data_IF_013794570801
#
_entry.id   IF_013794570801
#
_cell.length_a   1.000
_cell.length_b   1.000
_cell.length_c   1.000
_cell.angle_alpha   90.00
_cell.angle_beta   90.00
_cell.angle_gamma   90.00
#
_symmetry.space_group_name_H-M   'P 1'
#
loop_
_entity.id
_entity.type
_entity.pdbx_description
1 polymer ?
#
# COMPACT_ATOMS: atom_id res chain seq x y z
N UNK A 1 34.40 8.16 59.76
CA UNK A 1 33.21 9.04 58.94
C UNK A 1 33.26 7.85 57.59
N UNK A 2 31.91 7.49 57.50
CA UNK A 2 32.06 6.23 56.99
C UNK A 2 30.43 7.24 55.68
N UNK A 3 31.23 7.23 54.26
CA UNK A 3 30.58 7.80 53.16
C UNK A 3 29.71 7.02 52.52
N UNK A 4 28.84 7.07 52.78
CA UNK A 4 27.40 6.16 52.03
C UNK A 4 27.41 6.87 50.36
N UNK A 5 28.21 6.04 49.48
CA UNK A 5 27.72 6.45 48.24
C UNK A 5 26.46 5.99 48.14
N UNK A 6 25.59 6.75 47.39
CA UNK A 6 23.98 6.33 47.50
C UNK A 6 24.28 6.24 45.48
N UNK A 7 24.12 4.85 45.27
CA UNK A 7 23.52 4.53 43.89
C UNK A 7 22.56 4.59 43.71
N UNK A 8 22.64 6.00 42.55
CA UNK A 8 21.30 6.31 42.22
C UNK A 8 21.07 5.04 41.05
N UNK A 9 20.05 4.16 40.76
CA UNK A 9 19.78 3.29 39.74
C UNK A 9 19.00 4.23 38.90
N UNK A 10 19.32 4.13 37.47
CA UNK A 10 18.30 4.97 36.97
C UNK A 10 17.63 4.11 36.25
N UNK A 11 16.36 4.14 35.86
CA UNK A 11 15.63 3.76 35.54
C UNK A 11 15.57 3.80 33.94
N UNK A 12 15.90 3.15 33.01
CA UNK A 12 15.81 3.28 31.58
C UNK A 12 14.52 3.10 31.07
N UNK A 13 13.44 3.51 31.55
CA UNK A 13 12.21 3.39 30.60
C UNK A 13 12.43 3.14 28.98
N UNK A 14 12.92 1.76 28.37
CA UNK A 14 12.26 1.59 27.19
C UNK A 14 11.07 1.52 26.62
N UNK A 15 11.16 2.76 25.91
CA UNK A 15 9.34 2.77 24.83
C UNK A 15 9.71 2.46 23.88
N UNK A 16 9.04 0.89 23.82
CA UNK A 16 8.75 0.18 22.41
C UNK A 16 7.92 1.38 22.04
N UNK A 17 8.43 1.73 20.27
CA UNK A 17 7.57 2.36 19.58
C UNK A 17 6.79 0.93 18.51
N UNK A 18 5.54 1.07 18.84
CA UNK A 18 5.08 0.05 18.14
C UNK A 18 4.28 1.11 16.82
N UNK A 19 5.09 0.63 15.73
CA UNK A 19 4.86 1.22 14.30
C UNK A 19 3.84 0.02 13.47
N UNK A 20 2.97 1.21 13.45
CA UNK A 20 1.42 0.36 12.48
C UNK A 20 1.83 0.27 11.11
N UNK A 21 0.84 -1.23 11.04
CA UNK A 21 1.68 -1.61 9.14
C UNK A 21 1.04 -0.70 8.46
N UNK A 22 1.78 -0.32 7.39
CA UNK A 22 1.10 0.16 5.95
C UNK A 22 -0.07 -0.42 5.49
N UNK A 23 -1.80 0.23 5.23
CA UNK A 23 -2.78 -0.53 5.13
C UNK A 23 -2.82 0.23 4.04
N UNK A 24 -4.31 0.04 2.62
CA UNK A 24 -4.50 0.59 1.51
C UNK A 24 -6.33 0.61 2.18
N UNK A 25 -7.05 1.54 1.18
CA UNK A 25 -8.17 1.53 1.08
C UNK A 25 -8.35 1.91 -0.36
N UNK A 26 -9.26 1.13 -0.88
CA UNK A 26 -10.34 1.53 -2.54
C UNK A 26 -11.22 1.05 -2.64
N UNK A 27 -12.45 1.70 -3.68
CA UNK A 27 -13.75 0.60 -3.82
C UNK A 27 -13.55 0.61 -5.86
N UNK A 28 -14.01 -0.14 -6.12
CA UNK A 28 -14.28 -0.44 -7.54
C UNK A 28 -15.41 0.45 -7.61
N UNK A 29 -15.71 1.85 -8.46
CA UNK A 29 -17.16 1.80 -8.83
C UNK A 29 -16.98 1.35 -10.54
N UNK A 30 -17.96 1.64 -11.25
CA UNK A 30 -18.73 1.40 -12.88
C UNK A 30 -17.62 1.74 -13.68
N UNK A 31 -16.93 3.22 -13.36
CA UNK A 31 -15.86 4.39 -13.85
C UNK A 31 -14.77 3.37 -13.55
N UNK A 32 -14.79 2.25 -12.74
CA UNK A 32 -13.09 1.85 -12.77
C UNK A 32 -13.11 0.50 -13.46
N UNK A 33 -14.16 -0.22 -14.03
CA UNK A 33 -14.04 -1.46 -14.64
C UNK A 33 -13.54 -1.26 -15.86
N UNK A 34 -13.19 -2.43 -16.59
CA UNK A 34 -13.15 -2.26 -17.84
C UNK A 34 -11.80 -1.28 -18.66
N UNK A 35 -12.08 -0.38 -19.54
CA UNK A 35 -11.18 0.26 -20.43
C UNK A 35 -10.99 2.10 -19.19
N UNK A 36 -12.14 1.74 -17.82
CA UNK A 36 -12.19 2.93 -17.31
C UNK A 36 -10.66 3.73 -16.54
N UNK A 37 -11.32 4.27 -15.61
CA UNK A 37 -9.76 5.13 -15.15
C UNK A 37 -9.58 4.55 -13.88
N UNK A 38 -8.34 4.65 -13.29
CA UNK A 38 -7.70 3.69 -12.08
C UNK A 38 -8.44 4.90 -10.65
N UNK A 39 -8.72 3.59 -9.78
CA UNK A 39 -9.49 4.62 -8.28
C UNK A 39 -8.61 5.12 -7.55
N UNK A 40 -9.00 6.02 -7.16
CA UNK A 40 -8.30 6.68 -6.15
C UNK A 40 -7.85 5.79 -4.82
N UNK A 41 -6.89 5.22 -4.23
CA UNK A 41 -5.85 4.61 -3.14
C UNK A 41 -5.37 5.41 -1.82
N UNK A 42 -6.24 4.93 -1.00
CA UNK A 42 -5.89 5.91 0.84
C UNK A 42 -4.74 4.79 1.00
N UNK A 43 -3.63 5.82 1.55
CA UNK A 43 -2.10 5.04 2.21
C UNK A 43 -2.43 5.41 3.50
N UNK A 44 -1.97 4.59 4.23
CA UNK A 44 -2.14 4.74 5.76
C UNK A 44 -0.79 4.20 6.07
N UNK A 45 -0.36 5.08 7.06
CA UNK A 45 0.95 4.62 7.97
C UNK A 45 2.31 4.40 6.48
N UNK A 46 2.80 4.84 5.87
CA UNK A 46 3.16 5.27 4.77
C UNK A 46 4.69 5.01 5.68
N UNK A 47 5.65 4.37 5.70
CA UNK A 47 7.22 4.33 6.13
C UNK A 47 7.81 5.45 6.01
N UNK A 48 8.51 6.17 7.21
CA UNK A 48 9.36 7.23 6.46
C UNK A 48 10.43 7.05 5.84
N UNK A 49 10.83 8.10 4.88
CA UNK A 49 12.13 7.91 3.86
C UNK A 49 11.42 7.20 2.33
N UNK A 50 10.19 6.66 2.45
CA UNK A 50 8.96 6.74 1.43
C UNK A 50 9.20 7.67 0.05
N UNK A 51 9.90 7.13 -1.06
CA UNK A 51 10.25 7.88 -1.99
C UNK A 51 9.12 7.77 -3.14
N UNK A 52 8.91 6.47 -3.30
CA UNK A 52 8.28 6.48 -4.70
C UNK A 52 7.00 4.86 -4.14
N UNK A 53 5.91 5.12 -4.66
CA UNK A 53 4.98 4.06 -4.33
C UNK A 53 4.86 2.84 -5.55
N UNK A 54 5.14 1.71 -5.44
CA UNK A 54 4.60 0.79 -6.91
C UNK A 54 3.05 0.19 -6.59
N UNK A 55 2.48 0.48 -7.31
CA UNK A 55 0.64 0.06 -7.37
C UNK A 55 0.59 -1.04 -8.47
N UNK A 56 0.33 -2.32 -8.08
CA UNK A 56 -0.14 -3.59 -9.08
C UNK A 56 -1.72 -3.82 -8.73
N UNK A 57 -2.20 -4.02 -10.22
CA UNK A 57 -3.68 -5.10 -9.65
C UNK A 57 -3.52 -5.84 -10.64
N UNK A 58 -3.44 -7.33 -9.93
CA UNK A 58 -3.74 -8.58 -10.48
C UNK A 58 -5.53 -9.22 -10.77
N UNK A 59 -5.88 -10.15 -11.17
CA UNK A 59 -7.05 -10.51 -11.38
C UNK A 59 -6.34 -12.12 -10.58
N UNK A 60 -7.00 -12.39 -9.69
CA UNK A 60 -6.32 -13.61 -9.04
C UNK A 60 -6.90 -15.41 -10.00
N UNK A 61 -8.04 -15.04 -10.80
CA UNK A 61 -8.53 -15.99 -11.13
C UNK A 61 -8.05 -16.05 -12.71
N UNK A 62 -7.15 -15.04 -13.09
CA UNK A 62 -6.29 -14.69 -14.64
C UNK A 62 -5.05 -14.29 -14.22
N UNK A 63 -4.28 -15.01 -13.24
CA UNK A 63 -2.84 -13.63 -12.84
C UNK A 63 -1.95 -13.49 -13.84
N UNK A 64 -2.18 -13.80 -15.07
CA UNK A 64 -1.15 -13.57 -16.48
C UNK A 64 -2.01 -12.04 -16.91
N UNK A 65 -2.77 -11.83 -16.75
CA UNK A 65 -3.58 -10.31 -17.33
C UNK A 65 -2.87 -9.23 -16.32
N UNK A 66 -2.51 -8.51 -16.48
CA UNK A 66 -1.83 -7.26 -16.27
C UNK A 66 -2.74 -6.03 -16.52
N UNK A 67 -3.61 -5.99 -14.99
CA UNK A 67 -4.54 -4.71 -15.04
C UNK A 67 -3.89 -3.67 -14.75
N UNK A 68 -2.84 -3.09 -13.65
CA UNK A 68 -2.33 -1.87 -13.58
C UNK A 68 -1.05 -2.39 -13.29
N UNK A 69 -0.11 -1.77 -13.49
CA UNK A 69 1.62 -1.74 -12.78
C UNK A 69 1.95 -0.60 -13.24
N UNK A 70 2.25 0.73 -12.12
CA UNK A 70 2.80 1.97 -12.31
C UNK A 70 3.78 2.28 -10.81
N UNK A 71 4.43 2.93 -11.20
CA UNK A 71 5.76 3.26 -9.69
C UNK A 71 4.83 4.88 -10.35
N UNK A 72 4.86 5.30 -8.51
CA UNK A 72 5.04 6.75 -9.09
C UNK A 72 5.65 7.33 -7.95
N UNK A 73 5.73 9.07 -7.84
CA UNK A 73 6.38 9.53 -6.52
C UNK A 73 5.40 9.84 -5.58
N UNK A 74 6.22 9.40 -4.40
CA UNK A 74 5.18 9.42 -3.73
C UNK A 74 4.67 11.03 -3.21
N UNK A 75 3.01 11.52 -3.21
CA UNK A 75 3.18 12.79 -2.59
C UNK A 75 1.68 12.23 -1.58
N UNK A 76 1.29 11.18 -1.42
CA UNK A 76 0.33 10.82 -0.25
C UNK A 76 -0.64 9.91 -1.09
N UNK A 77 -1.88 10.20 -0.86
CA UNK A 77 -2.72 9.33 -1.51
C UNK A 77 -2.80 9.73 -2.70
N UNK A 78 -3.63 8.30 -3.26
CA UNK A 78 -3.34 8.27 -5.24
C UNK A 78 -4.47 8.54 -5.73
N UNK A 79 -4.59 9.97 -6.01
CA UNK A 79 -6.07 10.26 -6.96
C UNK A 79 -6.30 9.55 -7.74
N UNK A 80 -7.65 9.40 -8.16
CA UNK A 80 -8.20 8.55 -9.36
C UNK A 80 -7.97 9.17 -10.66
N UNK A 81 -7.64 8.02 -11.38
CA UNK A 81 -7.59 8.51 -12.84
C UNK A 81 -5.69 8.48 -12.77
N UNK A 82 -5.22 8.22 -12.15
CA UNK A 82 -3.42 8.29 -11.79
C UNK A 82 -3.22 7.50 -12.91
N UNK A 83 -3.52 6.23 -12.78
CA UNK A 83 -3.48 5.34 -13.37
C UNK A 83 -2.64 5.04 -14.89
N UNK A 84 -1.18 4.89 -15.72
CA UNK A 84 -1.14 4.77 -16.98
C UNK A 84 -1.31 3.12 -17.48
N UNK A 85 -1.79 2.89 -18.36
CA UNK A 85 -2.21 1.76 -18.74
C UNK A 85 -3.21 0.73 -18.23
N UNK A 86 -4.11 1.19 -17.47
CA UNK A 86 -5.21 0.57 -16.60
C UNK A 86 -5.92 0.31 -17.26
N UNK A 87 -6.24 -0.99 -17.19
CA UNK A 87 -7.33 -1.79 -17.32
C UNK A 87 -8.00 -2.33 -16.43
N UNK A 88 -9.15 -1.70 -15.77
CA UNK A 88 -9.91 -2.31 -14.56
C UNK A 88 -10.66 -3.39 -14.65
N UNK A 89 -11.55 -3.81 -13.57
CA UNK A 89 -12.12 -5.66 -13.52
C UNK A 89 -13.04 -5.10 -14.78
N UNK A 90 -12.75 -6.64 -15.76
CA UNK A 90 -13.78 -6.74 -16.64
C UNK A 90 -13.85 -8.22 -16.96
N UNK A 91 -14.74 -9.10 -15.68
CA UNK A 91 -14.53 -10.50 -16.14
C UNK A 91 -15.53 -10.84 -16.65
N UNK A 92 -14.96 -11.72 -18.19
CA UNK A 92 -16.57 -11.94 -19.36
C UNK A 92 -17.66 -12.72 -18.70
N UNK A 93 -17.14 -13.23 -17.67
CA UNK A 93 -18.79 -14.03 -16.97
C UNK A 93 -18.23 -13.95 -15.18
N UNK A 94 -19.02 -13.98 -14.56
CA UNK A 94 -19.11 -14.23 -12.85
C UNK A 94 -18.64 -12.99 -12.63
N UNK A 95 -17.59 -13.82 -10.87
CA UNK A 95 -16.93 -12.53 -10.44
C UNK A 95 -15.76 -13.50 -10.62
N UNK A 96 -14.80 -12.59 -10.84
CA UNK A 96 -13.34 -12.44 -10.17
C UNK A 96 -12.80 -12.03 -9.27
N UNK A 97 -11.75 -12.47 -8.26
CA UNK A 97 -11.14 -12.09 -7.02
C UNK A 97 -9.44 -10.67 -7.93
N UNK A 98 -9.94 -9.69 -7.47
CA UNK A 98 -9.00 -8.87 -7.78
C UNK A 98 -7.77 -8.17 -6.83
N UNK A 99 -6.46 -8.24 -6.75
CA UNK A 99 -5.54 -7.86 -5.90
C UNK A 99 -5.13 -6.37 -6.11
N UNK A 100 -4.98 -5.26 -5.31
CA UNK A 100 -4.34 -4.44 -5.40
C UNK A 100 -3.05 -4.42 -4.08
N UNK A 101 -1.95 -4.13 -4.89
CA UNK A 101 -0.52 -3.95 -3.79
C UNK A 101 -0.03 -2.77 -3.71
N UNK A 102 0.19 -2.20 -3.00
CA UNK A 102 0.95 -1.08 -3.32
C UNK A 102 2.11 -1.43 -2.13
N UNK A 103 3.71 -1.47 -3.08
CA UNK A 103 4.64 -1.44 -2.09
C UNK A 103 5.85 0.24 -2.23
N UNK A 104 6.11 0.06 -0.57
CA UNK A 104 6.62 1.55 -1.08
C UNK A 104 8.23 1.45 -0.68
N UNK A 105 8.68 2.23 -1.55
CA UNK A 105 10.02 2.08 -1.64
C UNK A 105 10.60 3.55 -1.34
N UNK A 106 12.40 3.28 -0.88
CA UNK A 106 13.04 4.49 -0.47
C UNK A 106 13.64 5.18 -1.79
N UNK A 107 14.68 6.08 -1.96
CA UNK A 107 15.13 6.75 -2.78
C UNK A 107 16.11 5.87 -3.47
N UNK A 108 16.84 4.46 -3.41
CA UNK A 108 17.14 3.32 -3.71
C UNK A 108 17.05 2.48 -4.49
N UNK A 109 15.27 2.32 -3.99
CA UNK A 109 14.53 1.43 -4.35
C UNK A 109 14.41 0.44 -3.98
N UNK A 110 14.67 0.83 -3.06
CA UNK A 110 14.62 -0.86 -1.75
C UNK A 110 13.00 -0.97 -1.18
N UNK A 111 12.69 -1.71 -0.95
CA UNK A 111 11.18 -1.91 -0.74
C UNK A 111 11.25 -1.56 0.95
N UNK A 112 10.27 -0.57 1.63
CA UNK A 112 10.11 -0.28 3.04
C UNK A 112 9.00 -0.83 3.54
N UNK A 113 7.67 -1.40 2.90
CA UNK A 113 6.79 -1.86 3.56
C UNK A 113 5.96 -2.08 1.69
N UNK A 114 4.55 -3.08 2.04
CA UNK A 114 4.35 -3.55 1.28
C UNK A 114 2.26 -3.99 1.93
N UNK A 115 1.20 -3.34 1.19
CA UNK A 115 0.17 -3.49 1.70
C UNK A 115 -0.54 -4.06 0.45
N UNK A 116 -1.60 -4.86 0.52
CA UNK A 116 -2.57 -5.76 -0.35
C UNK A 116 -4.14 -5.49 -0.05
N UNK A 117 -4.82 -5.22 -1.01
CA UNK A 117 -6.28 -5.95 -0.39
C UNK A 117 -7.13 -6.24 -1.89
N UNK A 118 -7.83 -6.97 -1.25
CA UNK A 118 -8.69 -7.65 -2.05
C UNK A 118 -10.11 -7.37 -2.38
N UNK A 119 -10.83 -7.59 -3.80
CA UNK A 119 -12.10 -7.12 -3.56
C UNK A 119 -12.31 -8.43 -5.06
N UNK A 120 -13.83 -8.87 -5.00
CA UNK A 120 -14.70 -9.42 -5.86
C UNK A 120 -15.81 -8.15 -6.52
N UNK A 121 -15.25 -8.25 -7.89
CA UNK A 121 -15.77 -7.67 -9.09
C UNK A 121 -16.54 -8.35 -10.03
N UNK A 122 -17.73 -8.17 -10.52
CA UNK A 122 -18.25 -8.62 -12.02
C UNK A 122 -18.09 -7.25 -12.84
N UNK A 123 -18.40 -7.92 -14.22
CA UNK A 123 -18.61 -6.59 -14.88
C UNK A 123 -19.36 -5.24 -15.03
#
# INVERSE_FOLDING_TARGET
>A
MRTLLALASILVLETTAFSQAMTITYGIEGKNKCGGVSPAIKITNVPPGTARVKVEMKDLDVPSFNHWNNTFKYEGDLPEGKGVNYYGPCPPSGMHTYRVTVTALDTTGKVLASASKETEEGR
#
